data_IF_369620368693
#
_entry.id   IF_369620368693
#
_cell.length_a   1.000
_cell.length_b   1.000
_cell.length_c   1.000
_cell.angle_alpha   90.00
_cell.angle_beta   90.00
_cell.angle_gamma   90.00
#
_symmetry.space_group_name_H-M   'P 1'
#
loop_
_entity.id
_entity.type
_entity.pdbx_description
1 polymer ?
#
# COMPACT_ATOMS: atom_id res chain seq x y z
N UNK A 1 -23.74 16.16 10.43
CA UNK A 1 -22.63 15.49 10.22
C UNK A 1 -23.52 14.41 9.55
N UNK A 2 -23.08 14.60 8.39
CA UNK A 2 -23.56 13.12 7.17
C UNK A 2 -22.76 13.19 6.05
N UNK A 3 -20.96 13.21 6.41
CA UNK A 3 -20.23 13.47 5.49
C UNK A 3 -19.63 12.21 4.94
N UNK A 4 -20.73 10.91 4.26
CA UNK A 4 -20.53 10.31 3.56
C UNK A 4 -20.30 10.07 2.46
N UNK A 5 -19.34 10.70 2.15
CA UNK A 5 -18.93 11.01 0.06
C UNK A 5 -18.84 9.51 -0.15
N UNK A 6 -19.67 9.35 -1.01
CA UNK A 6 -19.92 7.88 -1.91
C UNK A 6 -18.81 7.49 -2.45
N UNK A 7 -18.41 6.04 -2.45
CA UNK A 7 -16.65 5.68 -2.86
C UNK A 7 -17.55 5.70 -4.38
N UNK A 8 -16.78 5.78 -5.39
CA UNK A 8 -16.46 5.43 -6.57
C UNK A 8 -16.15 4.30 -6.78
N UNK A 9 -16.25 3.75 -8.60
CA UNK A 9 -16.14 2.39 -8.81
C UNK A 9 -14.51 1.80 -8.81
N UNK A 10 -14.27 3.02 -9.39
CA UNK A 10 -12.37 2.29 -9.45
C UNK A 10 -12.21 2.63 -7.52
N UNK A 11 -12.41 3.10 -6.54
CA UNK A 11 -12.10 2.46 -5.54
C UNK A 11 -12.91 1.62 -5.35
N UNK A 12 -13.63 1.17 -5.25
CA UNK A 12 -14.43 -0.33 -5.14
C UNK A 12 -13.74 -1.49 -5.72
N UNK A 13 -13.15 -1.21 -7.07
CA UNK A 13 -12.11 -2.53 -7.30
C UNK A 13 -10.96 -2.32 -6.81
N UNK A 14 -10.54 -1.33 -6.47
CA UNK A 14 -9.91 -1.13 -5.81
C UNK A 14 -9.02 -2.16 -4.23
N UNK A 15 -10.47 -1.67 -3.57
CA UNK A 15 -10.34 -2.61 -2.18
C UNK A 15 -10.99 -4.08 -2.87
N UNK A 16 -11.56 -4.25 -3.70
CA UNK A 16 -11.88 -5.52 -4.18
C UNK A 16 -10.56 -6.62 -4.62
N UNK A 17 -9.61 -5.58 -5.55
CA UNK A 17 -8.33 -5.93 -5.70
C UNK A 17 -7.37 -6.29 -4.67
N UNK A 18 -7.52 -5.25 -3.85
CA UNK A 18 -6.38 -5.78 -2.45
C UNK A 18 -6.86 -6.79 -1.50
N UNK A 19 -8.33 -7.08 -1.19
CA UNK A 19 -8.65 -7.95 -0.36
C UNK A 19 -8.41 -9.54 -1.75
N UNK A 20 -8.34 -9.37 -2.87
CA UNK A 20 -8.21 -10.43 -3.79
C UNK A 20 -6.66 -11.23 -3.78
N UNK A 21 -5.44 -10.04 -3.37
CA UNK A 21 -4.35 -9.68 -3.32
C UNK A 21 -3.71 -10.68 -2.09
N UNK A 22 -4.53 -9.86 -0.70
CA UNK A 22 -3.86 -10.44 0.15
C UNK A 22 -4.81 -11.85 0.63
N UNK A 23 -5.87 -12.25 0.44
CA UNK A 23 -6.62 -13.50 1.40
C UNK A 23 -6.29 -14.38 -0.17
N UNK A 24 -6.12 -13.94 -1.56
CA UNK A 24 -5.35 -15.14 -2.22
C UNK A 24 -4.04 -15.58 -2.22
N UNK A 25 -3.07 -14.45 -1.87
CA UNK A 25 -2.13 -15.23 -0.93
C UNK A 25 -2.16 -15.74 0.36
N UNK A 26 -2.91 -15.81 1.45
CA UNK A 26 -3.11 -16.42 2.28
C UNK A 26 -2.85 -18.04 2.04
N UNK A 27 -4.00 -17.64 1.29
CA UNK A 27 -4.77 -19.14 0.98
C UNK A 27 -3.64 -20.17 0.20
N UNK A 28 -3.05 -19.45 -0.72
CA UNK A 28 -1.73 -19.40 -1.59
C UNK A 28 -0.57 -20.62 -0.42
N UNK A 29 -0.24 -20.25 0.51
CA UNK A 29 0.45 -20.37 1.78
C UNK A 29 0.12 -21.14 2.22
N UNK A 30 -1.04 -21.22 2.54
CA UNK A 30 -1.57 -22.58 3.50
C UNK A 30 -1.43 -23.78 2.24
N UNK A 31 -1.76 -23.50 1.26
CA UNK A 31 -2.14 -24.70 0.32
C UNK A 31 -0.50 -25.30 -0.35
N UNK A 32 0.47 -24.46 -0.30
CA UNK A 32 1.56 -24.78 -0.40
C UNK A 32 2.50 -25.06 0.43
N UNK A 33 1.56 -24.63 1.89
CA UNK A 33 2.37 -25.05 2.99
C UNK A 33 3.87 -25.68 2.99
N UNK A 34 3.52 -27.19 2.86
CA UNK A 34 4.27 -28.54 3.04
C UNK A 34 5.55 -28.76 1.76
N UNK A 35 5.42 -27.75 1.23
CA UNK A 35 6.47 -27.78 -0.66
C UNK A 35 7.07 -26.58 -0.47
N UNK A 36 6.45 -25.69 0.85
CA UNK A 36 7.64 -24.67 1.66
C UNK A 36 8.73 -25.49 2.18
N UNK A 37 10.08 -25.31 1.63
CA UNK A 37 11.29 -25.36 2.15
C UNK A 37 11.32 -25.57 4.03
N UNK A 38 11.37 -26.09 4.66
CA UNK A 38 11.53 -26.08 6.26
C UNK A 38 12.42 -25.11 6.94
N UNK A 39 13.52 -24.49 6.21
CA UNK A 39 14.39 -23.23 6.41
C UNK A 39 14.65 -22.65 5.30
N UNK A 40 14.29 -21.22 5.54
CA UNK A 40 14.28 -19.83 4.21
C UNK A 40 15.63 -19.56 5.07
N UNK A 41 15.99 -18.76 4.33
CA UNK A 41 17.22 -17.67 4.36
C UNK A 41 16.58 -16.43 5.08
N UNK A 42 16.51 -15.58 6.10
CA UNK A 42 16.21 -14.81 7.34
C UNK A 42 16.97 -13.61 7.59
N UNK A 43 17.93 -13.84 7.34
CA UNK A 43 19.52 -12.69 6.96
C UNK A 43 20.76 -12.66 5.97
N UNK A 44 20.30 -11.51 5.61
CA UNK A 44 22.05 -11.12 4.56
C UNK A 44 22.78 -10.09 5.12
N UNK A 45 23.91 -10.48 4.68
CA UNK A 45 24.85 -9.10 5.33
C UNK A 45 25.12 -7.87 3.98
N UNK A 46 25.72 -7.04 4.28
CA UNK A 46 25.77 -5.82 3.83
C UNK A 46 26.66 -6.47 2.44
N UNK A 47 27.17 -7.45 1.63
CA UNK A 47 27.44 -7.95 0.61
C UNK A 47 26.81 -8.63 -0.08
N UNK A 48 25.61 -9.35 0.64
CA UNK A 48 24.18 -9.71 0.04
C UNK A 48 24.44 -11.27 -0.04
N UNK A 49 25.51 -11.78 1.21
CA UNK A 49 25.63 -13.11 1.48
C UNK A 49 24.78 -13.56 2.96
N UNK A 50 24.56 -14.68 2.56
CA UNK A 50 23.86 -15.33 4.09
C UNK A 50 24.51 -15.36 5.06
N UNK A 51 23.88 -14.68 6.54
CA UNK A 51 24.11 -14.94 7.69
C UNK A 51 23.00 -16.40 8.54
N UNK A 52 21.97 -16.19 7.82
CA UNK A 52 21.81 -17.18 8.74
C UNK A 52 20.14 -16.85 7.79
N UNK A 53 19.62 -18.70 8.28
CA UNK A 53 18.25 -19.65 8.13
C UNK A 53 17.39 -19.55 9.27
N UNK A 54 16.61 -19.36 8.83
CA UNK A 54 15.15 -20.10 9.97
C UNK A 54 14.09 -20.83 9.56
N UNK A 55 13.65 -21.15 10.60
CA UNK A 55 12.35 -22.35 10.75
C UNK A 55 11.87 -21.27 9.59
N UNK A 56 11.09 -21.72 8.55
CA UNK A 56 9.64 -21.06 7.72
C UNK A 56 8.45 -20.50 8.45
N UNK A 57 8.46 -21.54 9.76
CA UNK A 57 7.49 -20.67 10.24
C UNK A 57 7.80 -19.46 11.40
N UNK A 58 9.05 -19.55 11.46
CA UNK A 58 9.64 -18.37 12.15
C UNK A 58 9.64 -17.01 11.19
N UNK A 59 9.48 -17.24 10.31
CA UNK A 59 10.11 -16.17 9.15
C UNK A 59 8.80 -15.83 8.59
N UNK A 60 7.95 -16.71 8.03
CA UNK A 60 6.62 -16.37 7.76
C UNK A 60 5.22 -16.12 8.63
N UNK A 61 5.39 -16.65 9.15
CA UNK A 61 4.23 -16.82 10.43
C UNK A 61 3.92 -14.68 10.57
N UNK A 62 5.14 -14.27 10.96
CA UNK A 62 5.74 -13.08 12.08
C UNK A 62 5.29 -11.98 10.57
N UNK A 63 5.97 -11.92 9.10
CA UNK A 63 5.81 -11.22 8.12
C UNK A 63 3.77 -11.43 8.04
N UNK A 64 3.26 -12.44 7.80
CA UNK A 64 2.02 -12.34 7.53
C UNK A 64 1.11 -11.41 8.51
N UNK A 65 1.65 -11.65 9.95
CA UNK A 65 1.30 -11.02 10.64
C UNK A 65 1.53 -9.35 10.71
N UNK A 66 2.13 -8.68 10.42
CA UNK A 66 2.88 -7.57 10.47
C UNK A 66 2.01 -7.00 8.83
N UNK A 67 2.15 -7.50 8.10
CA UNK A 67 1.06 -7.39 6.53
C UNK A 67 -0.41 -7.37 6.91
N UNK A 68 -0.58 -8.02 7.50
CA UNK A 68 -2.31 -7.93 7.98
C UNK A 68 -2.82 -7.01 8.95
N UNK A 69 -1.98 -6.94 10.00
CA UNK A 69 -1.62 -5.23 11.06
C UNK A 69 -1.67 -4.33 9.70
N UNK A 70 -0.87 -3.83 8.92
CA UNK A 70 -1.01 -2.46 7.71
C UNK A 70 -1.90 -2.79 7.28
N UNK A 71 -2.11 -3.92 6.57
CA UNK A 71 -3.26 -4.05 5.63
C UNK A 71 -4.58 -3.40 6.12
N UNK A 72 -4.75 -4.13 7.30
CA UNK A 72 -6.13 -3.27 8.41
C UNK A 72 -6.17 -2.23 8.64
N UNK A 73 -4.76 -1.50 9.15
CA UNK A 73 -4.60 -0.26 9.38
C UNK A 73 -4.88 0.59 8.38
N UNK A 74 -4.24 0.07 7.10
CA UNK A 74 -4.57 1.61 6.14
C UNK A 74 -5.90 1.29 5.50
N UNK A 75 -6.84 0.08 5.11
CA UNK A 75 -7.77 0.37 4.90
C UNK A 75 -9.11 0.67 5.77
N UNK A 76 -8.51 0.90 7.65
CA UNK A 76 -9.72 1.23 7.97
C UNK A 76 -9.44 2.98 7.66
N UNK A 77 -7.98 3.43 7.56
CA UNK A 77 -7.97 4.86 7.16
C UNK A 77 -8.64 5.32 5.87
N UNK A 78 -8.76 4.25 4.88
CA UNK A 78 -9.45 4.52 3.79
C UNK A 78 -10.81 4.52 3.66
N UNK A 79 -11.53 4.11 5.20
CA UNK A 79 -12.67 4.98 5.48
C UNK A 79 -12.84 6.04 5.82
N UNK A 80 -11.67 6.58 6.20
CA UNK A 80 -11.75 7.69 6.75
C UNK A 80 -10.95 8.80 6.32
N UNK A 81 -11.20 8.99 5.18
CA UNK A 81 -10.13 10.18 4.57
C UNK A 81 -9.36 11.66 5.29
N UNK A 82 -11.04 11.92 5.78
CA UNK A 82 -11.45 12.98 6.34
C UNK A 82 -9.97 12.93 7.62
N UNK A 83 -9.49 11.74 8.31
CA UNK A 83 -8.63 11.82 9.34
C UNK A 83 -7.13 12.17 9.02
N UNK A 84 -6.98 11.77 7.67
CA UNK A 84 -5.52 12.08 7.16
C UNK A 84 -4.87 13.57 6.76
N UNK A 85 -6.22 13.99 5.96
CA UNK A 85 -6.32 15.61 5.69
C UNK A 85 -6.47 16.35 7.15
N UNK A 86 -6.01 17.52 7.11
CA UNK A 86 -6.05 18.52 8.12
C UNK A 86 -7.38 19.10 7.39
N UNK A 87 -8.62 19.06 7.78
CA UNK A 87 -9.97 19.40 7.47
C UNK A 87 -9.94 20.70 7.78
N UNK A 88 -9.18 21.30 8.71
CA UNK A 88 -9.58 22.75 9.09
C UNK A 88 -8.11 23.60 8.23
N UNK A 89 -7.21 22.93 8.43
CA UNK A 89 -6.27 23.50 7.38
C UNK A 89 -6.76 23.65 6.12
N UNK A 90 -7.18 22.98 5.57
CA UNK A 90 -7.63 22.18 3.94
C UNK A 90 -9.01 23.55 4.10
N UNK A 91 -9.91 23.89 4.59
CA UNK A 91 -11.04 24.77 4.65
C UNK A 91 -10.09 26.36 4.63
N UNK A 92 -9.55 26.11 5.66
CA UNK A 92 -8.46 27.73 5.78
C UNK A 92 -7.95 28.46 4.64
N UNK A 93 -7.74 27.00 3.79
CA UNK A 93 -6.62 27.46 2.38
C UNK A 93 -7.47 27.60 1.62
N UNK A 94 -8.46 26.60 1.48
CA UNK A 94 -9.76 27.16 0.64
C UNK A 94 -10.78 28.42 0.69
N UNK A 95 -10.97 28.73 1.87
CA UNK A 95 -11.54 29.87 2.03
C UNK A 95 -10.56 30.87 1.87
N UNK A 96 -9.41 31.38 2.02
CA UNK A 96 -8.41 31.96 1.79
C UNK A 96 -7.93 32.35 0.10
N UNK A 97 -8.23 31.25 -0.41
CA UNK A 97 -8.29 31.31 -1.67
C UNK A 97 -9.51 31.47 -2.36
N UNK A 98 -10.94 31.92 -2.05
CA UNK A 98 -12.22 32.38 -2.36
C UNK A 98 -12.35 31.10 -2.94
N UNK A 99 -12.12 29.92 -2.58
CA UNK A 99 -12.46 28.49 -3.25
C UNK A 99 -13.30 27.96 -2.48
N UNK A 100 -13.98 28.14 -1.65
CA UNK A 100 -14.71 27.17 -0.69
C UNK A 100 -15.86 26.79 -1.41
N UNK A 101 -16.25 25.72 -1.58
CA UNK A 101 -17.22 24.60 -2.36
C UNK A 101 -17.07 23.15 -1.45
N UNK A 102 -18.28 23.08 -1.59
CA UNK A 102 -18.75 22.03 -0.53
C UNK A 102 -17.86 20.35 -1.76
N UNK A 103 -18.21 20.49 -2.98
CA UNK A 103 -17.75 19.66 -4.11
C UNK A 103 -16.40 19.77 -3.96
N UNK A 104 -15.33 20.82 -4.11
CA UNK A 104 -14.19 20.67 -3.98
C UNK A 104 -13.83 19.84 -2.41
N UNK A 105 -14.20 19.72 -1.58
CA UNK A 105 -13.67 19.23 -0.26
C UNK A 105 -14.42 17.84 -0.51
N UNK A 106 -15.20 17.73 -1.23
CA UNK A 106 -15.60 16.26 -1.69
C UNK A 106 -14.46 15.62 -2.72
N UNK A 107 -14.46 16.34 -3.38
CA UNK A 107 -13.19 15.83 -4.38
C UNK A 107 -12.00 15.47 -3.94
N UNK A 108 -11.76 16.41 -3.04
CA UNK A 108 -10.45 16.41 -1.67
C UNK A 108 -10.22 15.22 -1.39
N UNK A 109 -11.83 14.68 -0.93
CA UNK A 109 -11.89 13.75 0.36
C UNK A 109 -11.67 12.00 -0.76
N UNK A 110 -11.99 12.67 -1.57
CA UNK A 110 -11.91 11.16 -3.15
C UNK A 110 -10.71 10.66 -3.24
N UNK A 111 -10.03 12.01 -3.54
CA UNK A 111 -8.56 11.82 -4.08
C UNK A 111 -8.19 10.56 -2.96
N UNK A 112 -7.50 11.88 -1.82
CA UNK A 112 -7.09 10.94 -0.71
C UNK A 112 -7.26 9.63 -0.07
N UNK A 113 -8.78 9.46 -0.34
CA UNK A 113 -9.71 8.04 -0.33
C UNK A 113 -8.84 6.93 -1.59
N UNK A 114 -8.77 7.54 -2.61
CA UNK A 114 -8.10 6.82 -3.80
C UNK A 114 -6.42 6.85 -3.49
N UNK A 115 -5.87 7.26 -2.94
CA UNK A 115 -4.49 7.18 -2.91
C UNK A 115 -4.21 6.04 -1.63
N UNK A 116 -5.05 6.60 -0.84
CA UNK A 116 -4.71 4.95 0.20
C UNK A 116 -5.15 3.88 0.49
N UNK A 117 -6.14 3.60 -0.75
CA UNK A 117 -6.40 2.40 -1.52
C UNK A 117 -4.85 1.87 -2.45
N UNK A 118 -4.45 2.65 -3.37
CA UNK A 118 -3.50 2.76 -4.23
C UNK A 118 -2.23 2.21 -3.38
N UNK A 119 -1.52 2.96 -2.02
CA UNK A 119 -1.13 2.89 -1.36
C UNK A 119 -1.19 1.22 -1.04
N UNK A 120 -2.23 0.42 -0.42
CA UNK A 120 -2.87 -0.23 0.50
C UNK A 120 -2.19 -1.45 -0.58
N UNK A 121 -2.92 -1.19 -1.48
CA UNK A 121 -2.89 -2.52 -2.81
C UNK A 121 -1.21 -2.77 -3.29
N UNK A 122 -0.31 -1.78 -3.37
CA UNK A 122 0.77 -1.55 -3.85
C UNK A 122 1.91 -2.36 -2.53
N UNK A 123 1.03 -1.95 -0.72
CA UNK A 123 2.14 -2.73 0.20
C UNK A 123 1.41 -3.89 0.27
N UNK A 124 0.70 -4.74 0.20
CA UNK A 124 0.10 -5.75 -0.27
C UNK A 124 0.85 -6.67 -1.15
N UNK A 125 0.71 -6.53 -2.48
CA UNK A 125 1.59 -6.97 -3.77
C UNK A 125 3.36 -6.66 -3.47
N UNK A 126 3.82 -5.80 -2.39
CA UNK A 126 5.18 -5.26 -1.79
C UNK A 126 5.74 -6.77 -1.07
N UNK A 127 4.55 -6.98 -0.04
CA UNK A 127 4.57 -7.95 0.75
C UNK A 127 4.66 -9.63 -0.07
N UNK A 128 3.83 -9.97 -0.24
CA UNK A 128 3.47 -10.64 -1.48
C UNK A 128 4.87 -11.27 -2.61
N UNK A 129 5.26 -10.42 -3.00
CA UNK A 129 6.35 -10.63 -4.36
C UNK A 129 7.44 -11.23 -3.53
N UNK A 130 7.83 -10.10 -1.92
CA UNK A 130 8.90 -10.41 -1.38
C UNK A 130 8.64 -11.92 -0.51
N UNK A 131 7.75 -12.26 0.21
CA UNK A 131 7.10 -13.71 0.38
C UNK A 131 7.45 -15.03 -0.89
N UNK A 132 7.04 -14.53 -1.99
CA UNK A 132 7.56 -15.51 -3.65
C UNK A 132 8.99 -15.48 -3.90
N UNK A 133 9.71 -14.24 -3.92
CA UNK A 133 10.95 -14.42 -3.30
C UNK A 133 11.44 -15.22 -2.66
N UNK A 134 11.02 -14.95 -1.00
CA UNK A 134 11.62 -15.81 -0.29
C UNK A 134 11.49 -17.67 0.10
N UNK A 135 10.09 -18.02 -1.49
CA UNK A 135 10.09 -19.31 -1.11
C UNK A 135 10.64 -19.83 -2.77
N UNK A 136 10.20 -19.26 -4.05
CA UNK A 136 11.01 -19.92 -4.93
C UNK A 136 12.53 -19.33 -5.39
N UNK A 137 13.53 -18.15 -5.01
CA UNK A 137 14.81 -18.39 -5.57
C UNK A 137 15.66 -19.66 -5.62
N UNK A 138 16.16 -19.80 -6.95
CA UNK A 138 16.59 -20.99 -6.73
C UNK A 138 18.16 -20.86 -6.39
N UNK A 139 18.41 -19.26 -6.19
CA UNK A 139 19.21 -19.00 -5.43
C UNK A 139 19.38 -17.63 -4.49
N UNK A 140 20.14 -17.86 -3.87
CA UNK A 140 20.57 -16.36 -2.70
C UNK A 140 20.59 -15.32 -2.97
N UNK A 141 21.53 -15.18 -3.98
CA UNK A 141 21.84 -14.35 -5.09
C UNK A 141 20.64 -13.58 -5.69
N UNK A 142 19.81 -14.57 -6.66
CA UNK A 142 18.58 -14.04 -7.44
C UNK A 142 17.65 -13.57 -6.01
N UNK A 143 17.74 -14.18 -5.36
CA UNK A 143 16.65 -13.70 -4.14
C UNK A 143 16.96 -12.66 -3.21
N UNK A 144 18.36 -11.84 -3.09
CA UNK A 144 18.51 -10.88 -2.97
C UNK A 144 18.53 -9.84 -4.17
N UNK A 145 19.02 -10.01 -5.46
CA UNK A 145 18.46 -9.12 -6.41
C UNK A 145 17.11 -8.69 -6.23
N UNK A 146 16.07 -9.89 -6.52
CA UNK A 146 14.92 -9.74 -7.16
C UNK A 146 14.16 -9.17 -6.19
N UNK A 147 14.56 -9.12 -4.76
CA UNK A 147 14.00 -8.50 -3.13
C UNK A 147 14.26 -6.83 -3.66
N UNK A 148 15.48 -6.84 -3.86
CA UNK A 148 16.11 -5.15 -4.26
C UNK A 148 15.22 -4.71 -5.45
N UNK A 149 15.17 -5.06 -6.34
CA UNK A 149 14.35 -5.00 -7.72
C UNK A 149 13.05 -4.65 -7.21
N UNK A 150 12.22 -5.27 -6.29
CA UNK A 150 11.00 -5.16 -5.96
C UNK A 150 10.97 -3.92 -5.09
N UNK A 151 11.87 -3.83 -4.08
CA UNK A 151 11.62 -2.57 -3.31
C UNK A 151 11.77 -0.93 -3.84
N UNK A 152 12.82 -1.25 -4.86
CA UNK A 152 13.25 -0.14 -5.76
C UNK A 152 11.68 0.42 -6.58
N UNK A 153 11.30 -1.05 -7.26
CA UNK A 153 10.20 -0.76 -8.02
C UNK A 153 9.37 0.05 -7.38
N UNK A 154 8.89 -0.83 -5.89
CA UNK A 154 7.66 -0.36 -5.32
C UNK A 154 7.67 1.35 -4.28
N UNK A 155 9.40 1.55 -4.09
CA UNK A 155 9.84 2.92 -3.74
C UNK A 155 9.49 4.18 -5.06
N UNK A 156 9.89 3.59 -6.58
CA UNK A 156 9.48 4.51 -7.46
C UNK A 156 8.14 4.35 -7.52
N UNK A 157 6.91 3.46 -7.55
CA UNK A 157 5.44 3.71 -7.69
C UNK A 157 4.93 4.10 -6.57
N UNK A 158 5.62 4.25 -5.71
CA UNK A 158 4.92 5.17 -4.52
C UNK A 158 5.36 6.72 -4.58
N UNK A 159 7.16 7.12 -4.81
CA UNK A 159 7.35 8.14 -4.99
C UNK A 159 5.43 9.11 -5.94
N UNK A 160 5.99 7.71 -7.33
CA UNK A 160 5.12 8.39 -8.24
C UNK A 160 3.62 8.97 -8.04
N UNK A 161 3.18 7.94 -7.30
CA UNK A 161 1.49 8.24 -6.36
C UNK A 161 1.06 9.36 -5.71
N UNK A 162 2.50 9.94 -4.94
CA UNK A 162 2.88 10.90 -3.79
C UNK A 162 2.80 12.06 -5.32
N UNK A 163 3.15 11.55 -6.37
CA UNK A 163 3.38 13.15 -6.81
C UNK A 163 2.25 13.47 -7.69
N UNK A 164 1.47 12.72 -8.03
CA UNK A 164 0.20 12.38 -8.84
C UNK A 164 -0.44 13.02 -8.18
N UNK A 165 -0.89 12.74 -6.75
CA UNK A 165 -1.98 13.38 -5.26
C UNK A 165 -1.01 14.48 -5.44
N UNK A 166 -0.26 15.11 -5.70
CA UNK A 166 0.27 16.37 -5.22
C UNK A 166 -0.47 17.36 -6.35
N UNK A 167 0.10 16.55 -7.50
CA UNK A 167 -0.02 17.43 -8.69
C UNK A 167 -1.64 17.86 -9.21
N UNK A 168 -2.63 16.41 -8.85
CA UNK A 168 -3.93 16.96 -9.18
C UNK A 168 -4.78 17.35 -8.09
N UNK A 169 -3.67 17.59 -6.55
CA UNK A 169 -4.41 18.45 -5.70
C UNK A 169 -4.59 20.06 -5.99
N UNK A 170 -2.92 20.30 -6.79
CA UNK A 170 -2.82 21.75 -7.27
C UNK A 170 -3.65 22.03 -8.57
N UNK A 171 -3.84 21.24 -9.44
CA UNK A 171 -5.23 21.59 -10.11
C UNK A 171 -6.20 21.89 -9.50
N UNK A 172 -6.86 20.97 -8.67
CA UNK A 172 -8.27 21.22 -8.24
C UNK A 172 -8.38 22.89 -7.65
N UNK A 173 -7.34 23.17 -6.95
CA UNK A 173 -7.00 24.25 -6.45
C UNK A 173 -7.24 25.79 -7.46
N UNK A 174 -6.18 25.27 -8.39
CA UNK A 174 -6.12 26.23 -9.16
C UNK A 174 -7.74 26.57 -10.42
N UNK A 175 -7.99 25.29 -10.66
CA UNK A 175 -9.09 25.35 -11.47
C UNK A 175 -10.95 26.34 -11.01
N UNK A 176 -10.47 26.35 -9.32
CA UNK A 176 -11.69 27.33 -8.83
C UNK A 176 -11.32 28.80 -8.70
N UNK A 177 -10.03 28.99 -9.25
CA UNK A 177 -9.33 30.96 -9.01
C UNK A 177 -9.86 31.48 -10.12
N UNK A 178 -10.94 31.34 -10.93
CA UNK A 178 -11.40 31.69 -12.53
C UNK A 178 -12.84 32.19 -12.12
#
# INVERSE_FOLDING_TARGET
MDDKVRWTVCQKILLVLTLISFFGFIIYLVLCWDQIPERLVSKFNAGGEVIRYSKKAFTLVPMIMIEGILFVIITIISFFPAAVTNINATKHILDDLNIYNQSALEHIRLLTRTIILITDLLFVNLFNTVFLSMIYSDSVLVQHRVTLYIIIGFAVLFAGTILFYYFRLRQIMKGHSR
#
